data_IF_279551730364
#
_entry.id   IF_279551730364
#
_cell.length_a   1.000
_cell.length_b   1.000
_cell.length_c   1.000
_cell.angle_alpha   90.00
_cell.angle_beta   90.00
_cell.angle_gamma   90.00
#
_symmetry.space_group_name_H-M   'P 1'
#
loop_
_entity.id
_entity.type
_entity.pdbx_description
1 polymer ?
#
# COMPACT_ATOMS: atom_id res chain seq x y z
N UNK A 1 37.69 -25.52 -34.41
CA UNK A 1 38.22 -25.02 -32.86
C UNK A 1 36.39 -24.49 -32.81
N UNK A 2 35.64 -24.84 -31.94
CA UNK A 2 34.17 -24.49 -31.36
C UNK A 2 33.97 -23.50 -31.09
N UNK A 3 33.30 -21.94 -31.99
CA UNK A 3 33.06 -21.08 -31.05
C UNK A 3 31.97 -21.23 -30.26
N UNK A 4 31.17 -22.19 -29.77
CA UNK A 4 29.85 -22.38 -29.14
C UNK A 4 29.88 -21.29 -27.50
N UNK A 5 31.20 -21.25 -26.85
CA UNK A 5 30.66 -20.98 -25.29
C UNK A 5 30.94 -19.65 -25.18
N UNK A 6 32.01 -19.40 -26.26
CA UNK A 6 31.55 -17.53 -26.67
C UNK A 6 29.99 -16.52 -27.11
N UNK A 7 29.28 -16.99 -27.74
CA UNK A 7 28.06 -17.23 -28.24
C UNK A 7 27.50 -16.90 -26.95
N UNK A 8 27.22 -17.85 -26.26
CA UNK A 8 26.49 -18.67 -25.18
C UNK A 8 27.16 -17.07 -24.19
N UNK A 9 27.99 -17.11 -23.90
CA UNK A 9 28.23 -15.61 -22.99
C UNK A 9 27.99 -14.42 -23.29
N UNK A 10 27.98 -14.21 -25.02
CA UNK A 10 27.82 -12.37 -25.35
C UNK A 10 26.21 -12.80 -25.10
N UNK A 11 25.37 -13.56 -25.10
CA UNK A 11 24.06 -13.65 -25.79
C UNK A 11 23.70 -13.25 -23.94
N UNK A 12 24.15 -14.15 -22.84
CA UNK A 12 23.68 -14.28 -21.38
C UNK A 12 23.88 -12.56 -20.98
N UNK A 13 25.51 -11.74 -21.33
CA UNK A 13 25.79 -10.47 -20.78
C UNK A 13 24.57 -9.73 -21.58
N UNK A 14 24.19 -9.82 -23.18
CA UNK A 14 23.38 -9.05 -23.62
C UNK A 14 22.02 -9.07 -23.12
N UNK A 15 21.64 -10.48 -22.17
CA UNK A 15 20.34 -10.09 -21.58
C UNK A 15 20.29 -9.49 -20.55
N UNK A 16 21.68 -9.65 -19.44
CA UNK A 16 21.95 -9.19 -18.04
C UNK A 16 21.87 -7.37 -19.05
N UNK A 17 22.60 -6.83 -19.70
CA UNK A 17 22.94 -5.58 -20.29
C UNK A 17 21.35 -4.86 -19.91
N UNK A 18 20.30 -5.38 -20.84
CA UNK A 18 19.46 -5.01 -20.92
C UNK A 18 18.12 -4.95 -20.03
N UNK A 19 18.53 -5.64 -18.51
CA UNK A 19 17.83 -5.74 -18.01
C UNK A 19 17.75 -4.99 -17.01
N UNK A 20 19.20 -3.90 -17.14
CA UNK A 20 19.49 -2.50 -16.30
C UNK A 20 18.66 -1.07 -16.79
N UNK A 21 18.06 -1.51 -17.50
CA UNK A 21 17.37 -0.04 -18.68
C UNK A 21 16.21 -0.40 -17.91
N UNK A 22 15.70 -1.77 -17.59
CA UNK A 22 13.91 -1.45 -16.87
C UNK A 22 13.77 -1.36 -15.95
N UNK A 23 14.26 -0.94 -14.88
CA UNK A 23 14.55 -0.33 -13.23
C UNK A 23 13.71 1.68 -13.56
N UNK A 24 13.88 1.96 -14.78
CA UNK A 24 13.53 3.05 -14.94
C UNK A 24 12.18 3.50 -15.06
N UNK A 25 11.11 2.24 -15.01
CA UNK A 25 9.79 2.29 -15.40
C UNK A 25 8.64 3.07 -14.96
N UNK A 26 8.53 4.49 -15.55
CA UNK A 26 7.34 5.14 -15.14
C UNK A 26 7.04 5.94 -14.04
N UNK A 27 7.18 6.90 -13.79
CA UNK A 27 6.36 7.69 -13.05
C UNK A 27 5.36 8.08 -14.01
N UNK A 28 4.16 7.63 -13.69
CA UNK A 28 2.53 7.22 -14.21
C UNK A 28 2.06 6.19 -15.06
N UNK A 29 2.56 5.20 -13.97
CA UNK A 29 1.94 3.82 -14.30
C UNK A 29 1.49 3.35 -12.73
N UNK A 30 0.64 3.07 -12.47
CA UNK A 30 -0.07 2.94 -10.98
C UNK A 30 0.06 1.30 -11.40
N UNK A 31 1.36 0.75 -10.54
CA UNK A 31 1.24 -0.62 -10.49
C UNK A 31 0.42 -1.44 -9.61
N UNK A 32 0.20 -0.70 -8.75
CA UNK A 32 -1.29 -1.08 -8.17
C UNK A 32 -2.53 -0.09 -7.85
N UNK A 33 -3.74 -0.64 -8.22
CA UNK A 33 -4.74 0.53 -8.43
C UNK A 33 -5.59 -0.03 -6.85
N UNK A 34 -5.81 1.28 -5.94
CA UNK A 34 -6.26 0.64 -4.43
C UNK A 34 -8.11 1.31 -4.66
N UNK A 35 -8.89 0.17 -4.49
CA UNK A 35 -10.25 0.14 -4.95
C UNK A 35 -10.64 0.74 -3.25
N UNK A 36 -10.61 -0.04 -2.15
CA UNK A 36 -11.37 0.19 -1.03
C UNK A 36 -10.03 0.25 0.11
N UNK A 37 -10.24 1.33 1.11
CA UNK A 37 -9.38 1.11 2.06
C UNK A 37 -10.33 1.44 3.18
N UNK A 38 -10.62 0.51 4.58
CA UNK A 38 -11.09 0.66 5.37
C UNK A 38 -10.52 0.80 6.90
N UNK A 39 -10.29 2.57 7.18
CA UNK A 39 -9.62 2.53 8.89
C UNK A 39 -10.35 2.03 9.91
N UNK A 40 -10.66 1.08 10.84
CA UNK A 40 -11.32 0.52 11.93
C UNK A 40 -10.55 1.62 13.03
N UNK A 41 -10.97 2.40 13.32
CA UNK A 41 -10.58 2.98 14.74
C UNK A 41 -10.86 1.96 16.24
N UNK A 42 -9.27 1.81 16.63
CA UNK A 42 -9.43 1.18 18.04
C UNK A 42 -8.92 2.51 19.27
N UNK A 43 -9.53 3.13 19.92
CA UNK A 43 -8.99 4.16 20.72
C UNK A 43 -7.70 5.09 20.33
N UNK A 44 -6.76 4.69 19.94
CA UNK A 44 -5.52 5.50 19.50
C UNK A 44 -4.94 4.94 18.63
N UNK A 45 -5.55 3.95 18.01
CA UNK A 45 -4.57 3.23 17.34
C UNK A 45 -5.89 2.82 16.14
N UNK A 46 -5.56 1.93 15.20
CA UNK A 46 -6.65 1.20 14.18
C UNK A 46 -6.02 0.39 13.11
N UNK A 47 -6.90 -0.68 12.62
CA UNK A 47 -6.72 -1.65 12.18
C UNK A 47 -6.86 -0.63 10.65
N UNK A 48 -6.27 -0.87 9.21
CA UNK A 48 -6.19 -0.52 8.63
C UNK A 48 -6.33 -1.73 7.45
N UNK A 49 -6.97 -2.06 6.59
CA UNK A 49 -7.47 -3.21 5.27
C UNK A 49 -7.75 -2.24 3.70
N UNK A 50 -6.70 -3.07 3.34
CA UNK A 50 -6.77 -2.35 1.82
C UNK A 50 -6.99 -3.47 0.97
N UNK A 51 -7.66 -3.03 -0.20
CA UNK A 51 -7.87 -3.81 -1.57
C UNK A 51 -7.82 -3.22 -2.88
N UNK A 52 -7.38 -3.93 -3.57
CA UNK A 52 -6.41 -3.29 -4.52
C UNK A 52 -6.43 -4.21 -5.84
N UNK A 53 -5.92 -3.98 -7.23
CA UNK A 53 -6.00 -4.92 -8.16
C UNK A 53 -4.05 -4.62 -8.73
N UNK A 54 -3.99 -5.31 -8.81
CA UNK A 54 -2.60 -5.23 -9.67
C UNK A 54 -2.37 -5.45 -10.92
N UNK A 55 -1.74 -4.48 -12.17
CA UNK A 55 -1.83 -4.51 -13.30
C UNK A 55 -1.16 -6.13 -13.79
N UNK A 56 -0.94 -6.54 -15.30
CA UNK A 56 -0.32 -8.16 -15.55
C UNK A 56 0.81 -8.09 -14.92
N UNK A 57 1.49 -6.75 -15.26
CA UNK A 57 3.34 -7.49 -14.63
C UNK A 57 3.48 -7.10 -13.25
N UNK A 58 2.97 -6.41 -12.72
CA UNK A 58 2.75 -6.64 -11.19
C UNK A 58 2.39 -7.48 -10.47
N UNK A 59 1.10 -8.76 -10.92
CA UNK A 59 0.70 -9.90 -10.58
C UNK A 59 1.78 -10.86 -11.09
N UNK A 60 2.38 -10.84 -12.41
CA UNK A 60 3.20 -11.67 -13.09
C UNK A 60 4.90 -11.70 -11.78
N UNK A 61 4.91 -10.42 -11.40
CA UNK A 61 5.87 -9.90 -10.56
C UNK A 61 5.57 -10.87 -9.10
N UNK A 62 4.68 -10.48 -8.40
CA UNK A 62 4.24 -11.21 -7.22
C UNK A 62 4.63 -12.38 -7.79
N UNK A 63 3.19 -13.03 -8.76
CA UNK A 63 3.88 -14.79 -8.62
C UNK A 63 5.22 -15.56 -8.79
N UNK A 64 6.03 -14.63 -9.24
CA UNK A 64 7.37 -15.18 -8.97
C UNK A 64 8.09 -14.79 -8.30
N UNK A 65 8.25 -14.08 -6.93
CA UNK A 65 8.77 -13.35 -5.71
C UNK A 65 8.46 -13.43 -4.62
N UNK A 66 6.59 -13.32 -4.79
CA UNK A 66 5.65 -13.60 -3.68
C UNK A 66 4.55 -11.85 -3.57
N UNK A 67 3.95 -11.79 -2.56
CA UNK A 67 3.14 -10.78 -2.32
C UNK A 67 3.88 -9.74 -1.59
N UNK A 68 4.68 -10.12 -0.70
CA UNK A 68 5.58 -9.84 0.60
C UNK A 68 6.55 -8.37 -0.12
N UNK A 69 6.52 -8.85 -1.93
CA UNK A 69 7.66 -7.36 -2.05
C UNK A 69 6.49 -6.27 -2.57
N UNK A 70 5.08 -6.51 -2.33
CA UNK A 70 4.32 -5.41 -2.28
C UNK A 70 4.51 -4.33 -0.99
N UNK A 71 5.32 -4.58 0.22
CA UNK A 71 5.29 -3.75 1.65
C UNK A 71 5.71 -2.67 1.53
N UNK A 72 7.13 -2.17 0.05
CA UNK A 72 7.59 -0.73 0.60
C UNK A 72 6.41 0.32 -0.22
N UNK A 73 5.44 -0.94 -1.42
CA UNK A 73 4.59 -0.27 -1.96
C UNK A 73 3.29 0.56 -1.12
N UNK A 74 2.78 -0.16 -0.19
CA UNK A 74 2.11 0.13 0.96
C UNK A 74 2.69 0.68 1.78
N UNK A 75 4.32 0.63 2.24
CA UNK A 75 5.21 1.49 3.29
C UNK A 75 4.66 3.31 2.34
N UNK A 76 5.29 3.26 0.94
CA UNK A 76 4.68 4.63 0.55
C UNK A 76 3.67 5.09 0.66
N UNK A 77 2.11 4.61 0.46
CA UNK A 77 0.90 4.98 0.50
C UNK A 77 0.82 5.32 1.71
N UNK A 78 1.12 5.08 2.78
CA UNK A 78 0.70 5.37 4.32
C UNK A 78 2.25 6.03 5.09
N UNK A 79 3.19 7.20 3.92
CA UNK A 79 4.04 7.57 4.30
C UNK A 79 3.94 8.84 5.28
N UNK A 80 3.02 9.20 5.39
CA UNK A 80 2.65 10.25 6.51
C UNK A 80 1.85 9.83 7.86
N UNK A 81 1.65 8.64 7.93
CA UNK A 81 1.84 7.73 9.18
C UNK A 81 2.93 7.52 9.98
N UNK A 82 3.27 8.21 11.25
CA UNK A 82 4.17 7.69 12.13
C UNK A 82 4.59 6.75 12.49
N UNK A 83 3.71 5.45 12.84
CA UNK A 83 4.12 4.10 12.84
C UNK A 83 2.85 2.80 12.75
N UNK A 84 3.85 2.00 11.32
CA UNK A 84 2.75 1.36 10.41
C UNK A 84 3.56 0.13 10.22
N UNK A 85 2.55 -0.94 10.87
CA UNK A 85 3.12 -2.07 10.53
C UNK A 85 2.57 -3.30 9.88
N UNK A 86 2.99 -3.63 8.76
CA UNK A 86 2.83 -4.33 7.83
C UNK A 86 2.09 -5.91 8.79
N UNK A 87 0.80 -6.06 8.95
CA UNK A 87 0.22 -7.36 9.48
C UNK A 87 0.40 -8.77 7.87
N UNK A 88 -0.25 -8.24 7.16
CA UNK A 88 -0.53 -9.41 5.95
C UNK A 88 -0.39 -8.59 4.95
N UNK A 89 -0.32 -9.25 3.74
CA UNK A 89 -0.40 -8.96 2.29
C UNK A 89 -0.34 -10.08 1.46
N UNK A 90 -1.83 -10.11 1.24
CA UNK A 90 -2.27 -10.78 -0.08
C UNK A 90 -2.14 -10.49 -1.86
N UNK A 91 -2.62 -10.68 -2.64
CA UNK A 91 -2.74 -10.62 -4.11
C UNK A 91 -3.72 -9.14 -4.62
N UNK A 92 -4.58 -9.50 -3.42
CA UNK A 92 -5.55 -8.40 -3.85
C UNK A 92 -5.89 -7.48 -2.40
N UNK A 93 -5.35 -7.82 -1.18
CA UNK A 93 -5.84 -7.32 0.15
C UNK A 93 -4.45 -7.32 1.03
N UNK A 94 -4.36 -6.03 1.59
CA UNK A 94 -3.44 -6.08 2.94
C UNK A 94 -3.99 -5.69 3.92
N UNK A 95 -3.34 -5.65 5.25
CA UNK A 95 -3.58 -5.20 6.38
C UNK A 95 -2.66 -5.03 7.21
N UNK A 96 -2.54 -3.40 7.75
CA UNK A 96 -2.21 -2.90 8.29
C UNK A 96 -2.30 -2.54 9.53
N UNK A 97 -1.63 -2.03 10.84
CA UNK A 97 -1.98 -1.77 12.17
C UNK A 97 -1.20 -0.33 12.18
N UNK A 98 -1.95 0.69 12.82
CA UNK A 98 -1.57 2.03 12.88
C UNK A 98 -1.18 2.29 13.80
N UNK A 99 -0.44 2.39 14.75
CA UNK A 99 -0.64 3.21 16.63
C UNK A 99 -0.64 4.34 16.51
N UNK A 100 -1.14 4.98 17.11
CA UNK A 100 -1.14 6.79 17.94
C UNK A 100 -1.78 8.18 16.50
N UNK A 101 -2.57 6.96 15.90
CA UNK A 101 -2.81 8.02 14.61
C UNK A 101 -4.32 8.51 14.77
N UNK A 102 -4.56 8.41 16.44
CA UNK A 102 -5.79 9.15 17.02
C UNK A 102 -5.05 10.16 18.12
N UNK A 103 -5.10 11.51 18.52
CA UNK A 103 -4.92 11.64 19.90
C UNK A 103 -6.19 11.54 20.68
N UNK A 104 -5.79 10.91 22.12
CA UNK A 104 -6.70 11.07 23.37
C UNK A 104 -7.61 12.38 23.73
N UNK A 105 -8.17 12.78 23.86
CA UNK A 105 -8.60 14.12 24.36
C UNK A 105 -9.84 14.14 25.14
N UNK A 106 -9.88 13.78 26.66
CA UNK A 106 -10.53 13.54 27.23
C UNK A 106 -11.25 12.09 27.15
N UNK A 107 -12.56 11.86 26.82
CA UNK A 107 -13.68 10.95 26.71
C UNK A 107 -13.37 11.00 25.31
N UNK A 108 -12.51 11.63 24.19
CA UNK A 108 -13.01 11.39 22.88
C UNK A 108 -11.61 11.15 22.14
N UNK A 109 -11.70 10.90 21.30
CA UNK A 109 -10.33 10.92 20.16
C UNK A 109 -9.94 11.91 19.18
N UNK A 110 -8.98 12.38 18.93
CA UNK A 110 -8.58 13.43 17.85
C UNK A 110 -7.82 12.77 16.86
N UNK A 111 -8.42 12.63 15.27
CA UNK A 111 -8.00 12.12 13.91
C UNK A 111 -7.85 13.07 13.56
N UNK A 112 -6.46 13.89 13.15
CA UNK A 112 -6.07 14.88 12.26
C UNK A 112 -5.79 13.87 10.95
N UNK A 113 -5.78 14.71 9.95
CA UNK A 113 -5.94 13.96 8.46
C UNK A 113 -4.23 13.74 7.78
N UNK A 114 -4.38 12.88 7.58
CA UNK A 114 -3.09 11.94 7.06
C UNK A 114 -2.85 11.82 5.36
N UNK A 115 -1.92 12.45 4.78
CA UNK A 115 -1.92 12.31 3.12
C UNK A 115 -1.58 11.21 2.76
N UNK A 116 -2.11 10.37 1.86
CA UNK A 116 -1.74 9.29 1.29
C UNK A 116 -0.81 8.98 -0.06
N UNK A 117 -0.06 8.67 -0.24
CA UNK A 117 0.95 8.36 -0.99
C UNK A 117 -0.11 7.91 -2.59
N UNK A 118 -0.70 7.33 -2.54
CA UNK A 118 -1.84 7.06 -3.80
C UNK A 118 -3.28 7.41 -4.03
N UNK A 119 -4.00 7.55 -4.28
CA UNK A 119 -5.66 7.80 -4.18
C UNK A 119 -6.27 6.39 -4.34
N UNK A 120 -7.22 6.47 -3.30
CA UNK A 120 -7.89 5.20 -3.08
C UNK A 120 -9.82 5.59 -3.71
N UNK A 121 -9.60 4.51 -4.60
CA UNK A 121 -11.47 5.54 -5.11
C UNK A 121 -12.20 5.32 -4.04
N UNK A 122 -12.17 4.79 -2.85
CA UNK A 122 -13.43 4.87 -1.78
C UNK A 122 -12.45 4.33 -0.33
N UNK A 123 -12.26 5.16 0.17
CA UNK A 123 -11.47 5.38 1.63
C UNK A 123 -13.09 5.25 2.64
N UNK A 124 -12.98 4.65 3.61
CA UNK A 124 -14.13 4.28 4.46
C UNK A 124 -13.63 4.18 6.28
N UNK A 125 -13.98 4.75 7.29
CA UNK A 125 -13.74 5.45 8.32
C UNK A 125 -14.76 4.49 9.14
N UNK A 126 -13.74 3.65 9.66
CA UNK A 126 -15.84 2.63 10.77
C UNK A 126 -14.70 3.39 12.21
N UNK A 127 -16.12 3.77 13.05
CA UNK A 127 -15.96 4.01 14.29
C UNK A 127 -16.19 2.76 14.97
N UNK A 128 -15.82 3.47 16.78
CA UNK A 128 -15.74 2.44 17.80
C UNK A 128 -17.88 2.07 17.73
N UNK A 129 -18.76 2.60 17.70
CA UNK A 129 -19.73 2.84 17.70
C UNK A 129 -20.41 1.78 16.36
N UNK A 130 -20.24 1.50 15.48
CA UNK A 130 -20.55 1.17 14.13
C UNK A 130 -20.51 1.36 13.40
N UNK A 131 -20.59 2.84 13.42
CA UNK A 131 -21.05 4.41 12.30
C UNK A 131 -19.65 4.42 11.30
N UNK A 132 -20.33 4.88 10.34
CA UNK A 132 -19.06 4.83 9.34
C UNK A 132 -19.00 5.98 8.22
N UNK A 133 -18.18 6.84 7.81
CA UNK A 133 -17.80 7.62 6.66
C UNK A 133 -17.33 7.20 5.89
N UNK A 134 -17.79 7.32 4.57
CA UNK A 134 -17.15 7.10 3.43
C UNK A 134 -16.71 8.27 2.94
N UNK A 135 -15.53 8.17 1.97
CA UNK A 135 -15.04 9.48 1.33
C UNK A 135 -13.94 8.50 -0.20
N UNK A 136 -15.15 9.19 -1.35
CA UNK A 136 -14.79 8.51 -2.92
C UNK A 136 -13.41 9.39 -2.97
N UNK A 137 -12.23 8.85 -4.22
CA UNK A 137 -11.44 9.32 -4.22
C UNK A 137 -10.39 10.29 -3.66
N UNK A 138 -10.17 9.88 -2.46
CA UNK A 138 -9.56 10.04 -0.89
C UNK A 138 -8.16 10.17 -1.32
N UNK A 139 -7.56 11.14 -1.30
CA UNK A 139 -5.99 11.72 -1.62
C UNK A 139 -5.56 11.76 -0.10
N UNK A 140 -6.17 11.77 0.83
CA UNK A 140 -6.03 11.90 2.24
C UNK A 140 -7.53 11.18 3.10
N UNK A 141 -6.53 10.83 4.76
CA UNK A 141 -8.14 10.56 5.85
C UNK A 141 -8.62 11.90 6.01
N UNK A 142 -9.96 12.25 6.55
CA UNK A 142 -10.53 13.20 6.58
C UNK A 142 -10.29 13.28 8.20
N UNK A 143 -10.08 14.80 8.62
CA UNK A 143 -10.46 14.91 10.17
C UNK A 143 -11.46 14.47 10.45
N UNK A 144 -11.47 13.92 11.71
CA UNK A 144 -12.66 13.37 12.43
C UNK A 144 -12.30 13.32 14.25
N UNK A 145 -13.17 12.61 14.76
CA UNK A 145 -13.31 12.83 16.18
C UNK A 145 -14.44 11.80 17.04
N UNK A 146 -13.93 11.21 17.82
CA UNK A 146 -15.42 10.10 18.09
C UNK A 146 -14.73 10.03 19.76
N UNK A 147 -16.60 9.26 20.40
CA UNK A 147 -15.78 8.80 21.55
C UNK A 147 -15.18 7.22 21.47
N UNK A 148 -15.09 6.54 22.66
CA UNK A 148 -15.52 5.01 23.08
C UNK A 148 -17.51 4.77 23.10
N UNK A 149 -17.16 3.75 22.97
CA UNK A 149 -18.76 3.27 22.51
C UNK A 149 -19.88 3.54 24.37
#
# INVERSE_FOLDING_TARGET
MKPAPLLFFTVITLIFSLSITGYAFSTEGQYIHFKQMSVEFDGTDAEVTVYYDLNMFSRLYVLLLGSYNLESTLENVFFDFEDVSVMEIGNNRAVLYVEDISRQNSEYYLHDSHDLGATVDVLTMIYPDGSSRSVPYAISTPYTFYGND
#
